data_IF_926665911944
#
_entry.id   IF_926665911944
#
_cell.length_a   1.000
_cell.length_b   1.000
_cell.length_c   1.000
_cell.angle_alpha   90.00
_cell.angle_beta   90.00
_cell.angle_gamma   90.00
#
_symmetry.space_group_name_H-M   'P 1'
#
loop_
_entity.id
_entity.type
_entity.pdbx_description
1 polymer ?
#
# COMPACT_ATOMS: atom_id res chain seq x y z
N UNK A 1 -14.10 -13.61 5.88
CA UNK A 1 -15.11 -12.53 6.40
C UNK A 1 -14.38 -11.30 7.01
N UNK A 2 -15.48 -10.48 7.07
CA UNK A 2 -15.16 -8.74 7.74
C UNK A 2 -14.79 -9.31 9.37
N UNK A 3 -14.04 -8.79 9.46
CA UNK A 3 -14.20 -8.59 11.87
C UNK A 3 -15.48 -7.51 11.99
N UNK A 4 -15.89 -8.26 13.31
CA UNK A 4 -16.60 -7.10 14.14
C UNK A 4 -15.36 -6.62 14.63
N UNK A 5 -15.39 -5.52 14.52
CA UNK A 5 -14.87 -4.56 16.18
C UNK A 5 -15.91 -4.59 17.29
N UNK A 6 -15.45 -4.33 18.29
CA UNK A 6 -16.41 -3.48 19.22
C UNK A 6 -16.12 -1.76 19.10
N UNK A 7 -17.37 -0.98 19.64
CA UNK A 7 -16.66 0.30 19.66
C UNK A 7 -15.72 0.89 20.16
N UNK A 8 -14.68 1.71 19.47
CA UNK A 8 -13.36 2.32 20.13
C UNK A 8 -13.06 3.24 19.22
N UNK A 9 -12.02 3.38 19.37
CA UNK A 9 -10.88 4.39 18.22
C UNK A 9 -10.72 3.46 16.91
N UNK A 10 -11.01 4.81 16.13
CA UNK A 10 -10.41 4.29 14.76
C UNK A 10 -8.82 4.22 14.47
N UNK A 11 -8.25 3.51 14.25
CA UNK A 11 -6.63 2.94 13.69
C UNK A 11 -6.00 4.30 13.34
N UNK A 12 -6.89 4.89 12.21
CA UNK A 12 -6.85 6.04 11.40
C UNK A 12 -6.33 7.17 12.04
N UNK A 13 -7.30 7.37 12.38
CA UNK A 13 -7.78 9.02 12.78
C UNK A 13 -8.34 8.86 14.19
N UNK A 14 -8.17 7.91 15.11
CA UNK A 14 -7.87 8.28 16.66
C UNK A 14 -9.17 8.67 17.28
N UNK A 15 -9.79 8.99 16.42
CA UNK A 15 -11.42 9.45 17.00
C UNK A 15 -12.04 7.89 17.50
N UNK A 16 -13.00 8.55 18.23
CA UNK A 16 -14.19 7.52 19.24
C UNK A 16 -15.25 6.89 17.69
N UNK A 17 -15.43 5.96 17.91
CA UNK A 17 -16.89 5.99 17.66
C UNK A 17 -17.64 4.15 18.22
N UNK A 18 -19.07 4.52 17.93
CA UNK A 18 -19.92 3.08 18.17
C UNK A 18 -20.22 2.39 17.60
N UNK A 19 -19.81 2.75 16.01
CA UNK A 19 -19.73 1.34 15.22
C UNK A 19 -18.37 1.32 14.17
N UNK A 20 -17.88 0.53 14.20
CA UNK A 20 -16.25 0.16 13.71
C UNK A 20 -16.18 -0.47 12.44
N UNK A 21 -16.04 -0.42 11.10
CA UNK A 21 -15.90 -0.98 10.20
C UNK A 21 -14.13 -2.09 9.97
N UNK A 22 -14.01 -2.90 9.17
CA UNK A 22 -13.03 -3.78 9.11
C UNK A 22 -12.15 -3.45 8.30
N UNK A 23 -11.16 -2.44 8.25
CA UNK A 23 -10.81 -2.32 7.03
C UNK A 23 -9.10 -3.25 7.64
N UNK A 24 -9.12 -3.52 5.26
CA UNK A 24 -8.25 -4.58 5.40
C UNK A 24 -6.73 -4.12 5.46
N UNK A 25 -5.57 -4.95 5.72
CA UNK A 25 -4.19 -3.83 6.00
C UNK A 25 -3.68 -3.93 4.06
N UNK A 26 -3.92 -4.96 3.76
CA UNK A 26 -3.66 -5.10 2.47
C UNK A 26 -5.12 -5.64 1.53
N UNK A 27 -5.55 -4.64 0.34
CA UNK A 27 -6.94 -5.15 0.05
C UNK A 27 -6.62 -6.61 -0.44
N UNK A 28 -8.23 -7.45 -0.50
CA UNK A 28 -8.46 -8.33 -0.86
C UNK A 28 -8.03 -8.46 -2.58
N UNK A 29 -8.29 -7.38 -3.31
CA UNK A 29 -8.53 -7.38 -4.59
C UNK A 29 -6.31 -7.56 -4.94
N UNK A 30 -5.64 -7.00 -4.29
CA UNK A 30 -3.91 -7.08 -4.37
C UNK A 30 -3.70 -8.55 -4.51
N UNK A 31 -4.24 -9.22 -4.00
CA UNK A 31 -3.62 -10.90 -3.59
C UNK A 31 -3.52 -11.54 -5.07
N UNK A 32 -2.56 -12.33 -5.12
CA UNK A 32 -2.57 -13.20 -5.79
C UNK A 32 -3.88 -14.48 -6.13
N UNK A 33 -3.93 -14.85 -7.27
CA UNK A 33 -4.87 -16.06 -6.97
C UNK A 33 -4.22 -17.22 -5.96
N UNK A 34 -2.87 -17.39 -6.07
CA UNK A 34 -2.39 -19.27 -5.01
C UNK A 34 -2.40 -18.31 -3.40
N UNK A 35 -2.95 -17.56 -3.02
CA UNK A 35 -3.29 -17.21 -1.85
C UNK A 35 -4.62 -18.11 -1.00
N UNK A 36 -5.14 -18.89 -0.38
CA UNK A 36 -5.88 -19.49 -0.20
C UNK A 36 -7.18 -18.82 0.36
N UNK A 37 -7.81 -19.23 0.10
CA UNK A 37 -9.31 -18.27 1.31
C UNK A 37 -9.88 -17.87 2.29
N UNK A 38 -8.98 -19.21 2.91
CA UNK A 38 -9.57 -19.32 4.47
C UNK A 38 -8.01 -18.29 5.25
N UNK A 39 -6.99 -18.31 4.26
CA UNK A 39 -5.88 -17.13 5.41
C UNK A 39 -6.35 -16.21 5.99
N UNK A 40 -6.24 -15.90 7.42
CA UNK A 40 -6.70 -15.20 8.11
C UNK A 40 -6.37 -13.47 7.62
N UNK A 41 -7.08 -12.82 7.60
CA UNK A 41 -6.37 -11.42 6.79
C UNK A 41 -6.41 -10.58 7.80
N UNK A 42 -5.31 -9.55 8.10
CA UNK A 42 -5.26 -8.76 8.51
C UNK A 42 -5.99 -7.22 8.35
N UNK A 43 -6.76 -7.35 9.34
CA UNK A 43 -7.85 -5.96 9.09
C UNK A 43 -7.41 -5.60 10.76
N UNK A 44 -7.96 -4.18 10.64
CA UNK A 44 -8.21 -3.14 12.21
C UNK A 44 -9.47 -2.79 11.93
N UNK A 45 -9.67 -1.79 13.32
CA UNK A 45 -10.97 -1.14 13.29
C UNK A 45 -10.79 0.31 12.86
N UNK A 46 -11.19 0.89 11.56
CA UNK A 46 -11.49 1.88 11.38
C UNK A 46 -12.92 2.42 10.82
N UNK A 47 -13.12 4.01 11.15
CA UNK A 47 -14.71 4.52 10.64
C UNK A 47 -15.02 4.39 9.74
N UNK A 48 -16.28 4.40 9.24
CA UNK A 48 -16.42 4.42 7.76
C UNK A 48 -16.11 4.94 6.81
N UNK A 49 -15.42 6.25 6.97
CA UNK A 49 -14.88 7.70 6.38
C UNK A 49 -13.47 7.03 5.93
N UNK A 50 -12.60 6.88 7.03
CA UNK A 50 -11.33 6.47 7.12
C UNK A 50 -11.18 4.84 5.95
N UNK A 51 -12.17 4.44 5.89
CA UNK A 51 -11.99 3.21 5.56
C UNK A 51 -12.50 3.67 3.81
N UNK A 52 -13.60 4.15 3.60
CA UNK A 52 -14.06 4.46 2.44
C UNK A 52 -12.71 5.29 1.45
N UNK A 53 -12.02 6.74 2.42
CA UNK A 53 -10.94 6.86 1.71
C UNK A 53 -9.63 6.11 1.73
N UNK A 54 -9.49 4.89 2.15
CA UNK A 54 -8.36 4.64 1.74
C UNK A 54 -8.78 3.18 0.64
N UNK A 55 -9.70 3.33 0.90
CA UNK A 55 -10.72 1.96 -0.16
C UNK A 55 -10.33 2.85 -1.63
N UNK A 56 -10.51 4.36 -1.65
CA UNK A 56 -10.30 4.81 -3.16
C UNK A 56 -9.23 4.83 -3.30
N UNK A 57 -8.09 5.15 -2.06
CA UNK A 57 -6.53 5.32 -2.36
C UNK A 57 -6.20 3.53 -3.24
N UNK A 58 -6.36 3.04 -2.66
CA UNK A 58 -5.98 2.02 -2.96
C UNK A 58 -6.60 1.02 -4.25
N UNK A 59 -7.81 1.54 -4.73
CA UNK A 59 -8.51 1.29 -5.71
C UNK A 59 -7.47 2.16 -7.05
N UNK A 60 -7.07 3.25 -6.86
CA UNK A 60 -6.68 3.56 -7.70
C UNK A 60 -4.90 3.54 -7.76
N UNK A 61 -4.48 3.15 -7.14
CA UNK A 61 -2.72 2.63 -6.99
C UNK A 61 -2.74 1.05 -7.15
N UNK A 62 -3.92 0.29 -7.17
CA UNK A 62 -4.11 -1.02 -7.67
C UNK A 62 -3.88 -1.16 -9.05
N UNK A 63 -4.47 0.06 -9.69
CA UNK A 63 -4.86 -0.18 -11.35
C UNK A 63 -3.62 0.49 -11.68
N UNK A 64 -3.03 1.24 -11.06
CA UNK A 64 -1.61 2.28 -11.25
C UNK A 64 -0.65 1.12 -11.48
N UNK A 65 -0.66 0.18 -10.24
CA UNK A 65 0.71 -0.98 -10.45
C UNK A 65 0.12 -1.99 -11.16
N UNK A 66 -0.76 -2.52 -11.19
CA UNK A 66 -1.23 -3.79 -12.08
C UNK A 66 -0.63 -3.45 -13.30
N UNK A 67 -0.70 -1.83 -14.12
CA UNK A 67 -0.23 -2.18 -15.30
C UNK A 67 0.82 -1.59 -15.52
N UNK A 68 1.77 -1.52 -14.44
CA UNK A 68 3.47 -1.29 -14.06
C UNK A 68 3.99 -2.81 -13.86
N UNK A 69 3.50 -3.48 -13.82
CA UNK A 69 3.78 -5.09 -13.61
C UNK A 69 4.12 -5.74 -14.75
N UNK A 70 4.45 -6.84 -14.97
CA UNK A 70 4.73 -7.88 -15.95
C UNK A 70 3.33 -8.53 -15.96
N UNK A 71 2.03 -8.65 -17.00
CA UNK A 71 0.96 -9.52 -16.79
C UNK A 71 1.22 -10.90 -17.16
N UNK A 72 2.64 -11.14 -17.75
CA UNK A 72 2.72 -12.77 -17.99
C UNK A 72 3.60 -13.63 -16.63
N UNK A 73 3.68 -12.66 -15.53
CA UNK A 73 4.03 -13.03 -14.34
C UNK A 73 2.44 -13.83 -13.83
N UNK A 74 2.97 -14.98 -13.63
CA UNK A 74 1.24 -15.81 -12.72
C UNK A 74 1.12 -14.93 -11.66
N UNK A 75 2.05 -14.74 -10.90
CA UNK A 75 1.83 -13.39 -9.59
C UNK A 75 0.81 -12.39 -9.53
N UNK A 76 1.13 -11.73 -11.09
CA UNK A 76 0.49 -10.41 -11.29
C UNK A 76 -0.49 -10.32 -12.25
N UNK A 77 -0.48 -11.37 -13.47
CA UNK A 77 -1.88 -11.78 -14.34
C UNK A 77 -2.98 -11.46 -13.75
N UNK A 78 -3.33 -12.09 -12.42
CA UNK A 78 -4.64 -12.24 -11.67
C UNK A 78 -5.33 -10.59 -11.48
N UNK A 79 -4.04 -9.74 -10.60
CA UNK A 79 -3.73 -8.26 -10.82
C UNK A 79 -4.18 -7.56 -12.04
N UNK A 80 -3.75 -7.95 -13.35
CA UNK A 80 -3.81 -7.13 -14.54
C UNK A 80 -5.01 -7.31 -14.75
N UNK A 81 -5.92 -8.52 -15.02
CA UNK A 81 -6.83 -8.92 -15.48
C UNK A 81 -8.00 -7.92 -14.41
N UNK A 82 -8.01 -7.82 -12.99
CA UNK A 82 -8.95 -7.03 -12.46
C UNK A 82 -9.36 -5.36 -12.56
N UNK A 83 -7.68 -5.24 -13.23
CA UNK A 83 -7.48 -3.48 -13.28
C UNK A 83 -7.89 -3.59 -14.20
N UNK A 84 -7.43 -3.99 -15.19
CA UNK A 84 -8.12 -4.03 -16.32
C UNK A 84 -9.40 -3.72 -16.75
N UNK A 85 -10.12 -4.74 -16.14
CA UNK A 85 -11.59 -4.89 -15.79
C UNK A 85 -12.22 -3.96 -15.17
N UNK A 86 -11.72 -3.12 -14.18
CA UNK A 86 -12.24 -2.19 -13.66
C UNK A 86 -12.15 -0.89 -14.18
N UNK A 87 -11.45 -0.30 -15.16
CA UNK A 87 -11.40 -0.05 -15.97
C UNK A 87 -11.41 0.04 -17.33
N UNK A 88 -12.78 -1.29 -17.70
CA UNK A 88 -13.22 -1.28 -18.90
C UNK A 88 -15.31 -0.83 -18.36
N UNK A 89 -15.62 -0.51 -19.23
CA UNK A 89 -16.68 0.21 -18.98
C UNK A 89 -17.86 -1.01 -19.43
N UNK A 90 -17.43 -1.70 -20.82
CA UNK A 90 -18.26 -3.27 -20.73
C UNK A 90 -18.33 -4.36 -19.88
N UNK A 91 -17.71 -3.94 -19.02
CA UNK A 91 -17.51 -5.28 -18.04
C UNK A 91 -18.55 -4.85 -16.73
N UNK A 92 -18.84 -3.49 -17.13
CA UNK A 92 -20.13 -3.26 -15.98
C UNK A 92 -21.54 -4.05 -15.82
N UNK A 93 -22.13 -3.93 -14.61
CA UNK A 93 -22.97 -4.66 -14.52
C UNK A 93 -24.62 -3.72 -14.41
N UNK A 94 -24.61 -2.72 -14.40
CA UNK A 94 -25.55 -1.68 -14.72
C UNK A 94 -24.95 -0.78 -15.27
N UNK A 95 -25.57 0.46 -15.85
CA UNK A 95 -25.17 1.80 -16.50
C UNK A 95 -24.37 2.89 -15.75
N UNK A 96 -24.85 2.60 -14.34
CA UNK A 96 -24.17 3.43 -13.28
C UNK A 96 -22.48 2.85 -12.84
N UNK A 97 -22.73 1.67 -13.14
CA UNK A 97 -21.22 0.48 -13.17
C UNK A 97 -20.60 1.07 -14.15
N UNK A 98 -21.03 1.13 -15.28
CA UNK A 98 -19.97 1.66 -16.78
C UNK A 98 -19.93 2.69 -16.95
N UNK A 99 -20.53 3.91 -16.34
CA UNK A 99 -19.99 4.93 -16.10
C UNK A 99 -19.00 4.95 -15.02
N UNK A 100 -19.25 4.40 -13.93
CA UNK A 100 -18.04 5.19 -12.87
C UNK A 100 -16.70 4.24 -13.49
N UNK A 101 -16.61 2.90 -14.25
CA UNK A 101 -15.53 2.29 -14.92
C UNK A 101 -15.25 3.33 -16.05
N UNK A 102 -15.83 4.07 -16.76
CA UNK A 102 -15.39 5.02 -17.74
C UNK A 102 -14.91 5.89 -16.95
N UNK A 103 -15.37 6.42 -15.91
CA UNK A 103 -14.52 7.75 -15.29
C UNK A 103 -13.20 7.48 -14.70
N UNK A 104 -13.44 5.99 -14.66
CA UNK A 104 -11.96 5.83 -13.93
C UNK A 104 -10.92 5.54 -14.95
N UNK A 105 -11.20 4.97 -15.87
CA UNK A 105 -10.25 5.45 -17.25
C UNK A 105 -10.12 6.36 -17.58
N UNK A 106 -10.87 7.32 -17.52
CA UNK A 106 -10.00 8.33 -18.21
C UNK A 106 -9.27 9.35 -17.01
N UNK A 107 -9.71 9.01 -15.81
CA UNK A 107 -8.72 9.29 -14.70
C UNK A 107 -7.37 8.47 -14.50
N UNK A 108 -7.45 7.78 -15.05
CA UNK A 108 -6.17 6.98 -14.76
C UNK A 108 -5.97 6.90 -16.91
N UNK A 109 -6.54 7.40 -17.69
CA UNK A 109 -5.29 7.58 -18.46
C UNK A 109 -4.36 8.99 -18.66
N UNK A 110 -5.29 9.37 -18.02
CA UNK A 110 -4.57 11.41 -17.66
C UNK A 110 -3.39 11.15 -16.64
N UNK A 111 -3.05 9.98 -15.91
CA UNK A 111 -1.48 9.83 -15.84
C UNK A 111 -0.52 9.44 -16.86
N UNK A 112 -0.77 8.73 -18.16
CA UNK A 112 0.30 8.55 -18.48
C UNK A 112 1.01 10.05 -18.92
N UNK A 113 2.35 10.02 -18.95
CA UNK A 113 3.41 10.46 -20.11
C UNK A 113 4.31 10.01 -20.83
N UNK A 114 4.72 10.95 -21.32
CA UNK A 114 5.66 10.10 -22.38
C UNK A 114 6.67 10.11 -21.66
N UNK A 115 7.83 8.80 -21.71
CA UNK A 115 9.39 8.51 -20.90
C UNK A 115 10.12 9.54 -21.68
N UNK A 116 10.55 9.65 -22.01
CA UNK A 116 11.41 11.36 -22.75
C UNK A 116 11.38 12.14 -22.27
N UNK A 117 10.20 13.02 -21.52
CA UNK A 117 9.56 14.11 -20.76
C UNK A 117 10.05 13.74 -19.00
N UNK A 118 10.37 12.54 -18.92
CA UNK A 118 10.56 12.33 -17.73
C UNK A 118 11.86 11.56 -17.24
N UNK A 119 12.83 12.75 -15.92
CA UNK A 119 14.10 12.49 -15.80
C UNK A 119 13.99 11.40 -14.84
N UNK A 120 15.18 10.20 -15.23
CA UNK A 120 15.71 8.98 -14.47
C UNK A 120 15.44 8.88 -13.09
N UNK A 121 15.52 10.41 -12.71
CA UNK A 121 15.79 10.21 -10.85
C UNK A 121 14.13 10.32 -10.46
N UNK A 122 13.35 10.87 -11.14
CA UNK A 122 11.55 10.56 -10.89
C UNK A 122 11.77 8.92 -11.15
N UNK A 123 11.82 8.23 -11.50
CA UNK A 123 11.45 6.63 -11.86
C UNK A 123 11.25 5.43 -9.71
N UNK A 124 10.30 5.48 -9.85
CA UNK A 124 10.18 5.13 -8.33
C UNK A 124 11.39 3.71 -8.21
N UNK A 125 12.29 3.79 -7.17
CA UNK A 125 13.22 2.81 -6.96
C UNK A 125 12.02 1.01 -7.08
N UNK A 126 13.06 0.43 -7.77
CA UNK A 126 12.39 -0.65 -8.14
C UNK A 126 11.53 -0.83 -9.80
N UNK A 127 11.31 0.21 -10.17
CA UNK A 127 10.76 0.66 -10.98
C UNK A 127 12.00 1.29 -12.09
N UNK A 128 11.82 0.62 -13.95
CA UNK A 128 12.71 1.40 -14.34
C UNK A 128 11.93 1.32 -15.72
N UNK A 129 12.73 1.50 -17.16
CA UNK A 129 12.08 1.45 -18.53
C UNK A 129 11.66 0.43 -18.92
N UNK A 130 10.51 -0.11 -19.38
CA UNK A 130 9.87 -1.64 -20.07
C UNK A 130 10.79 -1.83 -20.74
N UNK A 131 11.30 -2.93 -20.91
CA UNK A 131 12.31 -3.40 -21.75
C UNK A 131 11.39 -3.96 -22.88
N UNK A 132 10.22 -3.35 -22.58
CA UNK A 132 9.31 -3.73 -24.29
C UNK A 132 9.76 -2.93 -25.57
N UNK A 133 9.62 -2.93 -26.56
CA UNK A 133 9.86 -1.93 -27.82
C UNK A 133 8.64 -1.08 -27.56
N UNK A 134 9.10 0.09 -27.82
CA UNK A 134 8.52 1.26 -28.26
C UNK A 134 7.34 1.88 -27.03
N UNK A 135 7.64 1.02 -25.97
CA UNK A 135 6.98 1.40 -24.35
C UNK A 135 7.49 2.83 -24.47
N UNK A 136 7.22 4.04 -24.99
CA UNK A 136 7.54 4.99 -24.67
C UNK A 136 6.52 5.94 -23.81
N UNK A 137 5.97 5.44 -22.53
CA UNK A 137 5.23 5.68 -21.57
C UNK A 137 5.37 6.05 -20.41
N UNK A 138 5.34 6.77 -19.52
CA UNK A 138 5.56 6.29 -18.16
C UNK A 138 4.02 6.82 -17.84
N UNK A 139 3.72 6.15 -16.25
CA UNK A 139 2.59 6.13 -15.21
C UNK A 139 2.75 6.99 -14.11
N UNK A 140 2.21 8.13 -13.83
CA UNK A 140 2.54 9.45 -12.76
C UNK A 140 1.99 8.73 -11.30
N UNK A 141 2.65 8.37 -10.55
CA UNK A 141 1.86 8.09 -9.06
C UNK A 141 2.45 8.94 -8.27
N UNK A 142 1.28 9.88 -8.08
CA UNK A 142 1.60 10.96 -6.97
C UNK A 142 2.31 10.09 -5.83
N UNK A 143 3.48 10.85 -5.37
CA UNK A 143 4.36 10.37 -4.20
C UNK A 143 3.17 10.30 -2.40
N UNK A 144 2.20 11.19 -2.50
CA UNK A 144 1.29 11.66 -1.43
C UNK A 144 0.97 10.19 -1.41
N UNK A 145 0.61 9.81 -2.27
CA UNK A 145 -0.63 8.61 -2.20
C UNK A 145 0.38 7.51 -1.71
N UNK A 146 1.31 7.41 -2.24
CA UNK A 146 2.38 6.17 -1.31
C UNK A 146 2.38 6.46 0.17
N UNK A 147 2.91 7.51 0.01
CA UNK A 147 3.32 7.87 1.76
C UNK A 147 1.94 7.47 2.71
N UNK A 148 0.58 8.10 1.66
CA UNK A 148 -0.68 7.73 2.90
C UNK A 148 -0.78 6.00 3.12
N UNK A 149 -0.25 5.33 1.50
CA UNK A 149 -1.05 4.29 1.75
C UNK A 149 0.65 3.35 2.77
N UNK A 150 1.65 3.93 2.50
CA UNK A 150 2.53 3.14 3.59
C UNK A 150 2.00 3.79 5.38
N UNK A 151 1.69 4.68 5.69
CA UNK A 151 1.22 5.30 6.75
C UNK A 151 -0.17 4.32 7.24
N UNK A 152 -0.95 4.15 6.09
CA UNK A 152 -1.85 2.51 6.29
C UNK A 152 -1.06 1.56 6.82
N UNK A 153 -0.19 1.45 6.42
CA UNK A 153 0.95 0.12 6.69
C UNK A 153 1.24 -0.25 7.70
N UNK A 154 1.73 0.93 8.38
CA UNK A 154 2.75 1.20 9.84
C UNK A 154 1.51 0.75 10.67
N UNK A 155 0.45 2.19 10.47
CA UNK A 155 -0.78 2.04 11.92
C UNK A 155 -1.42 0.82 11.89
N UNK A 156 -1.25 0.05 10.98
CA UNK A 156 -2.17 -1.03 10.66
C UNK A 156 -1.44 -2.02 11.10
N UNK A 157 -0.01 -2.57 11.11
CA UNK A 157 0.88 -3.71 11.53
C UNK A 157 1.31 -3.15 13.11
N UNK A 158 1.20 -1.87 13.58
CA UNK A 158 1.49 -1.69 14.90
C UNK A 158 -0.02 -1.94 15.94
N UNK A 159 -0.93 -1.85 15.42
CA UNK A 159 -2.14 -2.44 15.71
C UNK A 159 -2.27 -3.61 16.12
N UNK A 160 -1.73 -4.35 14.89
CA UNK A 160 -1.91 -6.08 14.40
C UNK A 160 -1.18 -6.46 15.62
N UNK A 161 0.07 -6.13 15.71
CA UNK A 161 1.18 -6.88 16.40
C UNK A 161 0.85 -6.39 17.79
N UNK A 162 1.47 -5.23 18.05
CA UNK A 162 1.60 -4.71 19.27
C UNK A 162 0.29 -4.62 20.06
N UNK A 163 -0.78 -4.46 19.45
CA UNK A 163 -2.66 -3.75 19.91
C UNK A 163 -2.64 -2.12 20.09
N UNK A 164 -1.52 -1.75 20.08
CA UNK A 164 -1.38 -0.28 20.08
C UNK A 164 -1.72 1.33 18.63
N UNK A 165 -1.95 1.91 19.19
CA UNK A 165 -2.11 3.16 18.47
C UNK A 165 -1.19 3.89 18.15
N UNK A 166 -1.32 4.52 16.84
CA UNK A 166 0.13 5.55 16.50
C UNK A 166 -0.69 6.66 16.93
N UNK A 167 -0.36 7.28 18.15
CA UNK A 167 -1.11 8.54 18.07
C UNK A 167 -0.65 9.95 17.75
N UNK A 168 -1.27 11.02 18.39
CA UNK A 168 -0.74 12.47 17.67
C UNK A 168 0.32 12.93 18.31
N UNK A 169 1.27 12.68 19.00
CA UNK A 169 2.52 12.81 20.53
C UNK A 169 3.47 11.92 19.21
N UNK A 170 3.52 11.17 17.89
CA UNK A 170 4.56 10.60 16.85
C UNK A 170 4.28 11.23 16.03
N UNK A 171 5.45 11.37 15.28
CA UNK A 171 5.44 11.23 13.29
C UNK A 171 5.52 10.09 12.88
N UNK A 172 4.75 10.12 11.57
CA UNK A 172 4.92 8.39 10.45
C UNK A 172 5.77 9.47 9.75
N UNK A 173 6.70 8.97 8.99
CA UNK A 173 7.57 9.45 7.89
C UNK A 173 7.29 8.30 6.54
N UNK A 174 7.59 8.40 5.79
CA UNK A 174 7.37 7.16 4.63
C UNK A 174 8.39 7.61 3.45
N UNK A 175 9.22 7.23 3.43
CA UNK A 175 10.67 7.37 2.21
C UNK A 175 10.68 6.11 1.29
N UNK A 176 11.22 6.80 -0.13
CA UNK A 176 11.23 5.71 -1.19
C UNK A 176 12.62 5.88 -1.54
N UNK A 177 14.25 4.79 -1.47
CA UNK A 177 15.19 5.03 -1.46
C UNK A 177 15.73 3.71 -2.03
N UNK A 178 16.63 4.37 -3.13
CA UNK A 178 17.35 2.58 -3.59
C UNK A 178 18.12 1.98 -2.53
N UNK A 179 18.57 1.10 -2.84
CA UNK A 179 19.20 0.17 -1.65
C UNK A 179 20.32 0.43 -1.71
N UNK A 180 21.08 1.34 -1.96
CA UNK A 180 22.13 1.59 -2.35
C UNK A 180 22.68 2.47 -0.88
N UNK A 181 21.63 3.34 -1.19
CA UNK A 181 21.44 4.63 -0.21
C UNK A 181 21.01 4.08 1.68
N UNK A 182 20.84 3.10 2.07
CA UNK A 182 20.35 2.36 3.09
C UNK A 182 20.91 1.26 3.04
N UNK A 183 22.18 0.93 3.11
CA UNK A 183 22.61 -0.60 3.48
C UNK A 183 22.71 -0.90 4.99
N UNK A 184 23.03 0.14 5.63
CA UNK A 184 23.17 0.33 7.06
C UNK A 184 22.11 -0.40 7.67
N UNK A 185 20.66 0.40 7.30
CA UNK A 185 19.16 0.16 7.51
C UNK A 185 19.23 -1.26 7.19
N UNK A 186 19.15 -1.96 6.28
CA UNK A 186 19.29 -2.94 5.41
C UNK A 186 19.93 -4.05 6.52
N UNK A 187 20.97 -3.74 6.65
CA UNK A 187 21.85 -4.17 7.90
C UNK A 187 21.20 -4.66 9.01
N UNK A 188 20.89 -3.34 9.52
CA UNK A 188 20.28 -3.27 10.58
C UNK A 188 18.98 -4.46 10.85
N UNK A 189 18.20 -3.90 10.07
CA UNK A 189 16.87 -5.32 9.59
C UNK A 189 16.70 -6.12 9.75
N UNK A 190 17.93 -6.40 8.65
CA UNK A 190 18.27 -8.09 8.54
C UNK A 190 18.46 -8.94 10.02
N UNK A 191 19.42 -8.11 10.64
CA UNK A 191 20.04 -8.91 12.16
C UNK A 191 19.05 -8.48 13.35
N UNK A 192 17.55 -7.48 13.16
CA UNK A 192 17.05 -7.51 14.71
C UNK A 192 15.66 -7.04 14.19
N UNK A 193 15.54 -7.38 12.88
CA UNK A 193 13.81 -6.83 12.60
C UNK A 193 13.10 -7.97 12.77
N UNK A 194 11.73 -8.02 13.23
CA UNK A 194 10.41 -9.03 12.78
C UNK A 194 9.88 -9.27 11.45
N UNK A 195 9.77 -10.16 10.55
CA UNK A 195 9.02 -10.37 9.44
C UNK A 195 7.95 -10.74 9.43
N UNK A 196 6.94 -9.88 8.97
CA UNK A 196 5.79 -10.24 9.10
C UNK A 196 5.11 -10.21 7.80
N UNK A 197 4.79 -11.78 7.00
CA UNK A 197 4.63 -11.84 5.78
C UNK A 197 3.22 -12.35 5.67
N UNK A 198 2.28 -12.25 4.17
CA UNK A 198 1.13 -12.33 3.87
C UNK A 198 1.32 -12.47 2.43
N UNK A 199 1.62 -14.06 2.00
CA UNK A 199 1.97 -14.98 0.78
C UNK A 199 2.99 -14.09 0.17
N UNK A 200 2.87 -14.34 -0.94
CA UNK A 200 3.86 -13.50 -1.78
C UNK A 200 3.45 -11.73 -2.02
N UNK A 201 2.58 -11.21 -1.68
CA UNK A 201 1.56 -9.99 -1.85
C UNK A 201 2.19 -9.09 -1.12
N UNK A 202 2.61 -8.82 0.32
CA UNK A 202 3.64 -8.12 1.00
C UNK A 202 4.27 -9.12 2.08
N UNK A 203 5.57 -8.47 2.23
CA UNK A 203 6.18 -8.49 3.45
C UNK A 203 6.49 -7.43 4.14
N UNK A 204 6.58 -7.28 5.68
CA UNK A 204 6.91 -5.78 6.23
C UNK A 204 7.96 -6.51 7.41
N UNK A 205 9.22 -5.96 7.08
CA UNK A 205 9.90 -6.39 8.21
C UNK A 205 10.24 -4.86 9.32
N UNK A 206 10.03 -5.29 10.64
CA UNK A 206 9.90 -4.53 11.50
C UNK A 206 10.95 -4.64 12.54
N UNK A 207 11.40 -2.96 12.95
CA UNK A 207 12.47 -3.21 13.94
C UNK A 207 12.02 -1.93 14.60
N UNK A 208 11.40 -2.11 16.56
CA UNK A 208 10.61 -1.66 17.43
C UNK A 208 11.73 -1.17 18.42
N UNK A 209 11.93 0.02 18.95
CA UNK A 209 12.32 0.25 19.77
C UNK A 209 12.16 -0.07 20.98
N UNK A 210 12.14 -0.83 21.66
CA UNK A 210 12.10 -1.80 22.81
C UNK A 210 11.42 -0.29 23.72
N UNK A 211 12.14 0.52 24.15
CA UNK A 211 11.72 1.81 25.47
C UNK A 211 10.73 2.39 24.93
N UNK A 212 10.48 2.59 23.74
CA UNK A 212 9.88 3.52 22.87
C UNK A 212 8.67 3.71 22.03
N UNK A 213 8.16 1.93 22.26
CA UNK A 213 6.51 2.24 21.38
C UNK A 213 5.73 2.93 21.16
N UNK A 214 5.02 2.90 20.16
CA UNK A 214 5.25 2.36 19.45
C UNK A 214 6.28 2.91 18.05
N UNK A 215 7.63 3.77 18.38
CA UNK A 215 8.37 3.86 17.68
C UNK A 215 9.20 2.76 17.09
N UNK A 216 9.65 2.93 15.87
CA UNK A 216 10.41 1.82 14.96
C UNK A 216 10.54 2.19 13.35
N UNK A 217 11.28 1.11 12.65
CA UNK A 217 11.73 1.21 11.34
C UNK A 217 11.10 -0.19 10.58
N UNK A 218 10.62 0.33 9.75
CA UNK A 218 10.16 -0.68 8.73
C UNK A 218 9.86 -0.54 7.80
N UNK A 219 10.51 -1.81 7.11
CA UNK A 219 10.73 -1.61 5.48
C UNK A 219 9.54 -2.78 5.18
N UNK A 220 8.64 -2.27 3.82
CA UNK A 220 7.36 -2.82 3.56
C UNK A 220 7.71 -3.17 1.86
N UNK A 221 7.58 -3.75 1.35
CA UNK A 221 7.49 -4.75 0.18
C UNK A 221 6.71 -5.17 -0.25
N UNK A 222 6.22 -4.92 -0.95
CA UNK A 222 4.43 -4.69 -1.95
C UNK A 222 4.88 -5.59 -3.29
N UNK A 223 4.34 -6.68 -3.59
CA UNK A 223 4.38 -7.04 -4.82
C UNK A 223 5.65 -7.41 -5.73
N UNK A 224 6.41 -7.60 -4.60
CA UNK A 224 7.78 -7.93 -5.10
C UNK A 224 8.53 -7.10 -5.79
N UNK A 225 7.98 -5.50 -5.99
CA UNK A 225 8.39 -4.64 -6.72
C UNK A 225 8.34 -3.02 -5.84
N UNK A 226 7.10 -3.16 -4.96
CA UNK A 226 7.27 -1.28 -4.34
C UNK A 226 7.94 -1.89 -3.20
N UNK A 227 8.78 -1.21 -2.69
CA UNK A 227 9.55 -0.95 -1.57
C UNK A 227 9.43 0.18 -0.66
N UNK A 228 9.35 0.24 0.18
CA UNK A 228 8.99 1.83 1.36
C UNK A 228 9.81 1.24 3.09
N UNK A 229 10.20 2.70 3.02
CA UNK A 229 10.87 2.45 4.38
C UNK A 229 10.23 3.52 5.31
N UNK A 230 9.34 3.41 6.46
CA UNK A 230 8.47 4.02 7.62
C UNK A 230 9.54 3.93 8.75
N UNK A 231 9.01 5.03 9.26
CA UNK A 231 9.87 5.33 10.57
C UNK A 231 8.51 5.83 11.24
N UNK A 232 8.57 5.37 12.71
CA UNK A 232 7.68 6.16 13.45
C UNK A 232 8.85 6.42 14.39
N UNK A 233 8.52 7.74 15.08
CA UNK A 233 9.44 8.53 16.07
C UNK A 233 8.03 9.28 16.91
N UNK A 234 8.82 9.60 18.38
CA UNK A 234 8.18 10.26 19.01
C UNK A 234 8.62 11.84 18.88
N UNK A 235 7.89 12.51 18.64
CA UNK A 235 8.03 13.83 18.38
C UNK A 235 8.70 14.70 19.24
N UNK A 236 8.37 14.35 20.73
CA UNK A 236 9.35 14.74 21.70
C UNK A 236 10.65 14.77 22.06
N UNK A 237 11.13 13.50 21.07
CA UNK A 237 12.15 12.70 21.41
C UNK A 237 13.06 13.56 19.26
N UNK A 238 13.41 14.68 19.77
CA UNK A 238 14.26 15.45 18.63
C UNK A 238 15.87 15.15 19.58
N UNK A 239 16.51 14.20 19.33
CA UNK A 239 18.05 14.39 19.52
C UNK A 239 18.35 15.07 17.99
#
# INVERSE_FOLDING_TARGET
MSKRFPPGKCVHCLRDFESLTSDHLLPKAWLPKSIPENVERWQIPSCSECNKNYGKLEEDLLVAFSHCLDPKDPLYEGLYIKAKRSITPSAGKSEQDCEKRKNQRTRFLKKFIHSSQVPKSAFFPGFGLSEVPNSDWGLLIPEESLKKFGEKIIRGIIYITKRMYVDFSHEISVDFQHEENIKDLINLMETHGEIYEFGQAISIKVWYAENYLPCGVFDIFILRKVRMYGFVKNKSLVV
#
